data_IF_613329592061
#
_entry.id   IF_613329592061
#
_cell.length_a   1.000
_cell.length_b   1.000
_cell.length_c   1.000
_cell.angle_alpha   90.00
_cell.angle_beta   90.00
_cell.angle_gamma   90.00
#
_symmetry.space_group_name_H-M   'P 1'
#
loop_
_entity.id
_entity.type
_entity.pdbx_description
1 polymer ?
#
# COMPACT_ATOMS: atom_id res chain seq x y z
N UNK A 1 16.72 4.00 -15.37
CA UNK A 1 17.78 4.45 -14.19
C UNK A 1 17.29 5.43 -13.20
N UNK A 2 16.11 5.50 -13.24
CA UNK A 2 15.91 7.36 -12.76
C UNK A 2 15.76 7.55 -11.18
N UNK A 3 15.84 6.94 -10.48
CA UNK A 3 15.69 6.94 -9.23
C UNK A 3 16.55 6.09 -8.09
N UNK A 4 17.81 5.30 -9.06
CA UNK A 4 18.78 4.57 -7.92
C UNK A 4 19.56 5.24 -7.30
N UNK A 5 19.05 4.92 -5.97
CA UNK A 5 20.22 6.33 -4.63
C UNK A 5 19.52 7.42 -4.14
N UNK A 6 17.86 7.68 -4.27
CA UNK A 6 17.32 8.46 -3.86
C UNK A 6 16.17 7.76 -2.66
N UNK A 7 16.55 7.88 -1.50
CA UNK A 7 15.94 8.16 -0.30
C UNK A 7 15.10 8.94 0.14
N UNK A 8 13.90 8.87 1.15
CA UNK A 8 13.41 10.31 1.69
C UNK A 8 12.47 10.82 0.21
N UNK A 9 11.63 9.37 -0.59
CA UNK A 9 10.51 10.33 -1.37
C UNK A 9 9.47 10.36 -0.54
N UNK A 10 8.86 10.91 -0.95
CA UNK A 10 7.51 11.14 -0.31
C UNK A 10 6.14 11.08 -1.31
N UNK A 11 5.31 10.11 -1.31
CA UNK A 11 4.22 9.05 -2.37
C UNK A 11 3.03 10.05 -1.98
N UNK A 12 2.11 10.79 -2.98
CA UNK A 12 1.04 11.23 -2.88
C UNK A 12 0.28 10.48 -3.53
N UNK A 13 -0.68 9.66 -3.18
CA UNK A 13 -1.58 9.17 -3.56
C UNK A 13 -3.30 9.37 -2.85
N UNK A 14 -4.28 9.32 -3.69
CA UNK A 14 -5.66 8.95 -3.43
C UNK A 14 -6.22 8.16 -2.57
N UNK A 15 -5.72 7.16 -2.57
CA UNK A 15 -6.01 5.68 -1.97
C UNK A 15 -5.26 4.69 -1.63
N UNK A 16 -4.78 5.01 -0.74
CA UNK A 16 -3.68 3.20 -0.29
C UNK A 16 -4.12 2.30 0.32
N UNK A 17 -4.81 0.94 -0.14
CA UNK A 17 -4.23 -0.19 -0.22
C UNK A 17 -3.19 -0.93 0.25
N UNK A 18 -3.67 -2.11 1.04
CA UNK A 18 -2.35 -3.49 1.73
C UNK A 18 -1.51 -3.52 0.24
N UNK A 19 -2.51 -4.16 -1.16
CA UNK A 19 -0.88 -4.08 -1.84
C UNK A 19 -0.09 -3.08 -2.51
N UNK A 20 -0.64 -1.69 -2.38
CA UNK A 20 0.12 -0.92 -2.59
C UNK A 20 0.88 -0.71 -1.65
N UNK A 21 0.73 -0.70 -0.26
CA UNK A 21 1.74 -0.44 0.60
C UNK A 21 2.79 -1.75 0.97
N UNK A 22 2.48 -2.65 0.24
CA UNK A 22 3.76 -3.82 0.00
C UNK A 22 4.43 -3.38 -1.32
N UNK A 23 4.21 -3.15 -2.24
CA UNK A 23 4.75 -2.50 -3.39
C UNK A 23 5.78 -1.09 -3.04
N UNK A 24 5.78 -0.84 -2.06
CA UNK A 24 5.86 0.53 -1.58
C UNK A 24 7.20 0.10 -1.04
N UNK A 25 7.06 -0.84 0.29
CA UNK A 25 8.34 -1.47 1.22
C UNK A 25 9.13 -2.06 0.35
N UNK A 26 8.81 -3.11 -0.93
CA UNK A 26 9.46 -3.55 -1.77
C UNK A 26 10.45 -2.34 -2.65
N UNK A 27 9.44 -1.62 -2.96
CA UNK A 27 10.84 -0.43 -3.52
C UNK A 27 11.93 0.02 -2.71
N UNK A 28 11.72 0.26 -1.66
CA UNK A 28 12.84 0.71 -0.45
C UNK A 28 13.17 2.25 -0.89
N UNK A 29 12.35 2.84 -1.47
CA UNK A 29 12.66 4.37 -1.62
C UNK A 29 12.08 5.77 -1.23
N UNK A 30 10.36 5.12 -1.09
CA UNK A 30 9.35 5.24 -0.17
C UNK A 30 9.77 5.94 1.51
N UNK A 31 9.74 6.91 2.07
CA UNK A 31 9.76 7.17 3.17
C UNK A 31 8.40 7.67 3.83
N UNK A 32 7.58 8.45 3.31
CA UNK A 32 6.59 8.82 3.90
C UNK A 32 5.22 8.64 2.78
N UNK A 33 4.16 8.55 3.40
CA UNK A 33 2.78 8.42 2.65
C UNK A 33 1.81 9.59 2.82
N UNK A 34 1.60 10.41 2.13
CA UNK A 34 0.02 11.01 2.27
C UNK A 34 -0.75 10.78 1.27
N UNK A 35 -1.84 10.30 1.91
CA UNK A 35 -2.88 9.70 1.24
C UNK A 35 -4.29 10.22 1.31
N UNK A 36 -5.17 10.13 1.25
CA UNK A 36 -6.72 10.77 1.35
C UNK A 36 -7.29 9.63 2.26
N UNK A 37 -7.62 8.13 1.75
CA UNK A 37 -7.82 7.19 2.47
C UNK A 37 -7.19 6.34 2.41
N UNK A 38 -6.95 5.41 3.32
CA UNK A 38 -5.76 3.85 3.83
C UNK A 38 -6.94 3.24 4.21
N UNK A 39 -6.68 1.69 3.77
CA UNK A 39 -7.16 0.55 4.63
C UNK A 39 -6.25 0.45 5.80
N UNK A 40 -7.10 0.16 6.86
CA UNK A 40 -6.91 -0.76 8.05
C UNK A 40 -5.40 -1.51 8.14
N UNK A 41 -5.16 -2.90 7.26
CA UNK A 41 -4.57 -3.36 6.68
C UNK A 41 -3.11 -2.72 6.59
N UNK A 42 -3.48 -1.89 5.62
CA UNK A 42 -2.70 -0.78 5.06
C UNK A 42 -1.63 -0.14 5.99
N UNK A 43 -2.36 0.72 6.67
CA UNK A 43 -2.11 1.52 7.85
C UNK A 43 -0.97 0.37 8.79
N UNK A 44 -1.18 -0.12 9.13
CA UNK A 44 -0.92 -1.14 9.94
C UNK A 44 0.47 -1.32 9.13
N UNK A 45 0.46 -1.83 7.85
CA UNK A 45 1.70 -2.48 7.69
C UNK A 45 2.51 -1.59 7.15
N UNK A 46 2.54 0.30 6.96
CA UNK A 46 3.29 0.97 6.99
C UNK A 46 4.02 1.68 7.84
N UNK A 47 3.32 1.01 9.02
CA UNK A 47 3.68 1.58 10.36
C UNK A 47 4.72 0.35 10.59
N UNK A 48 4.18 -1.19 10.46
CA UNK A 48 5.44 -1.99 10.79
C UNK A 48 6.74 -1.57 10.24
N UNK A 49 6.67 -0.94 8.99
CA UNK A 49 7.72 -1.37 8.05
C UNK A 49 8.37 0.36 8.02
N UNK A 50 7.69 1.02 9.06
CA UNK A 50 8.49 2.37 9.85
C UNK A 50 8.64 3.37 8.90
N UNK A 51 7.34 3.11 7.82
CA UNK A 51 6.77 4.21 6.95
C UNK A 51 5.98 5.07 7.60
N UNK A 52 6.54 6.69 7.49
CA UNK A 52 5.01 7.85 7.43
C UNK A 52 4.31 7.79 7.10
N UNK A 53 2.94 7.96 7.54
CA UNK A 53 1.63 8.19 6.79
C UNK A 53 0.82 8.90 7.13
N UNK A 54 0.29 9.83 6.58
CA UNK A 54 -0.35 10.59 6.60
C UNK A 54 -1.87 10.95 5.82
N UNK A 55 -2.75 10.10 6.45
CA UNK A 55 -4.20 10.22 6.22
C UNK A 55 -5.20 10.30 6.26
N UNK A 56 -5.97 11.01 5.66
CA UNK A 56 -7.59 11.78 6.18
C UNK A 56 -8.63 10.81 6.73
N UNK A 57 -8.62 9.62 6.08
CA UNK A 57 -10.02 8.48 6.61
C UNK A 57 -8.73 7.27 6.57
N UNK A 58 -9.27 6.41 7.78
CA UNK A 58 -9.14 5.29 7.46
C UNK A 58 -10.47 4.25 7.28
N UNK A 59 -10.22 3.08 6.73
CA UNK A 59 -11.17 2.42 6.31
C UNK A 59 -11.07 0.67 6.44
N UNK A 60 -11.70 0.13 6.85
CA UNK A 60 -11.72 -1.45 7.17
C UNK A 60 -10.88 -1.93 5.77
N UNK A 61 -11.13 -2.13 4.62
CA UNK A 61 -10.64 -2.66 3.40
C UNK A 61 -10.96 -1.27 2.39
N UNK A 62 -9.93 -1.72 1.04
CA UNK A 62 -10.36 -0.37 -0.11
C UNK A 62 -11.35 -1.46 -0.94
N UNK A 63 -12.61 -0.99 -1.37
CA UNK A 63 -13.46 -1.65 -2.05
C UNK A 63 -13.47 -1.03 -3.76
N UNK A 64 -14.31 -1.89 -4.29
CA UNK A 64 -14.36 -1.59 -5.77
C UNK A 64 -15.25 0.17 -6.47
N UNK A 65 -14.94 0.43 -7.14
CA UNK A 65 -15.15 1.76 -7.51
C UNK A 65 -17.10 1.54 -7.62
N UNK A 66 -17.72 1.22 -7.74
CA UNK A 66 -19.24 0.83 -7.10
C UNK A 66 -19.65 0.30 -6.00
N UNK A 67 -18.39 0.02 -5.10
CA UNK A 67 -18.52 -0.24 -3.66
C UNK A 67 -19.28 -1.22 -3.25
N UNK A 68 -18.91 -2.57 -4.54
CA UNK A 68 -19.70 -4.05 -4.07
C UNK A 68 -19.39 -4.41 -3.52
N UNK A 69 -18.01 -4.70 -3.96
CA UNK A 69 -16.76 -5.45 -2.85
C UNK A 69 -15.41 -5.22 -2.85
N UNK A 70 -14.67 -6.15 -2.03
CA UNK A 70 -13.47 -5.52 -1.63
C UNK A 70 -12.72 -5.49 -2.94
N UNK A 71 -11.67 -4.43 -2.91
CA UNK A 71 -11.08 -4.23 -4.41
C UNK A 71 -9.65 -5.84 -4.18
N UNK A 72 -9.93 -6.13 -5.49
CA UNK A 72 -9.03 -7.37 -6.12
C UNK A 72 -7.66 -7.38 -5.87
N UNK A 73 -6.65 -6.28 -5.87
CA UNK A 73 -5.44 -5.93 -5.13
C UNK A 73 -5.42 -6.22 -3.40
N UNK A 74 -6.45 -5.70 -2.73
CA UNK A 74 -6.51 -5.63 -1.23
C UNK A 74 -7.16 -6.98 -1.41
N UNK A 75 -7.96 -7.61 -1.93
CA UNK A 75 -8.01 -9.01 -1.48
C UNK A 75 -6.71 -10.49 -2.09
N UNK A 76 -6.01 -9.61 -2.93
CA UNK A 76 -4.77 -10.94 -3.29
C UNK A 76 -3.90 -10.59 -1.87
N UNK A 77 -3.51 -9.15 -1.71
CA UNK A 77 -2.56 -9.20 -0.32
C UNK A 77 -3.24 -9.79 0.71
N UNK A 78 -4.07 -9.51 1.46
CA UNK A 78 -4.36 -10.29 2.56
C UNK A 78 -4.67 -11.89 2.68
N UNK A 79 -4.80 -12.17 1.36
CA UNK A 79 -4.87 -13.29 0.83
C UNK A 79 -3.12 -14.50 1.43
N UNK A 80 -2.17 -13.54 0.75
CA UNK A 80 -0.79 -13.85 0.22
C UNK A 80 -0.02 -13.81 1.10
N UNK A 81 0.26 -13.94 2.33
CA UNK A 81 1.30 -13.27 3.18
C UNK A 81 2.64 -13.08 3.04
N UNK A 82 3.20 -14.46 2.28
CA UNK A 82 4.45 -14.71 1.56
C UNK A 82 4.62 -13.27 0.34
N UNK A 83 5.59 -12.99 0.46
CA UNK A 83 5.89 -11.99 -0.38
C UNK A 83 6.39 -12.31 -1.90
N UNK A 84 6.84 -13.34 -2.47
CA UNK A 84 7.22 -13.91 -4.04
C UNK A 84 5.74 -14.30 -4.12
N UNK A 85 5.37 -15.09 -3.77
CA UNK A 85 3.74 -15.34 -3.89
C UNK A 85 3.10 -14.10 -3.85
N UNK A 86 2.94 -13.76 -3.37
CA UNK A 86 2.25 -12.09 -3.43
C UNK A 86 2.84 -11.44 -4.68
N UNK A 87 4.23 -11.50 -5.18
CA UNK A 87 4.31 -10.58 -6.19
C UNK A 87 4.28 -10.99 -7.54
N UNK A 88 3.96 -12.44 -7.67
CA UNK A 88 3.11 -13.55 -8.85
C UNK A 88 1.78 -13.16 -8.92
N UNK A 89 1.28 -12.68 -8.07
CA UNK A 89 -0.39 -12.42 -8.37
C UNK A 89 -0.91 -11.23 -8.51
N UNK A 90 0.06 -10.12 -8.21
CA UNK A 90 -0.36 -9.12 -8.57
C UNK A 90 0.20 -8.34 -9.93
N UNK A 91 1.06 -9.20 -10.34
CA UNK A 91 1.90 -8.59 -11.67
C UNK A 91 1.56 -9.73 -12.49
#
# INVERSE_FOLDING_TARGET
>A
EKYSGKSGLILHDKVMGLAAARLIDRSGIIEEVHTTVVSLPAEQFLKDCGIRLTAFIVVPNILTHDKSSICPGELIALNTNEPDAFYKKIN
#
